data_IF_673799377835
#
_entry.id   IF_673799377835
#
_cell.length_a   1.000
_cell.length_b   1.000
_cell.length_c   1.000
_cell.angle_alpha   90.00
_cell.angle_beta   90.00
_cell.angle_gamma   90.00
#
_symmetry.space_group_name_H-M   'P 1'
#
loop_
_entity.id
_entity.type
_entity.pdbx_description
1 polymer ?
#
# COMPACT_ATOMS: atom_id res chain seq x y z
N UNK A 1 -37.78 -26.56 -40.43
CA UNK A 1 -37.46 -25.09 -41.69
C UNK A 1 -35.77 -24.34 -41.19
N UNK A 2 -34.82 -25.27 -41.51
CA UNK A 2 -33.71 -24.39 -41.07
C UNK A 2 -33.34 -23.41 -41.89
N UNK A 3 -32.75 -22.74 -40.65
CA UNK A 3 -31.98 -21.63 -41.36
C UNK A 3 -30.53 -21.38 -40.77
N UNK A 4 -29.20 -21.73 -41.23
CA UNK A 4 -27.89 -21.63 -41.12
C UNK A 4 -27.77 -20.15 -41.20
N UNK A 5 -26.68 -19.97 -40.48
CA UNK A 5 -25.98 -18.60 -41.07
C UNK A 5 -24.88 -18.76 -40.34
N UNK A 6 -23.70 -19.00 -40.66
CA UNK A 6 -22.35 -18.71 -40.81
C UNK A 6 -21.52 -18.01 -39.83
N UNK A 7 -20.62 -18.08 -39.19
CA UNK A 7 -19.60 -17.41 -38.71
C UNK A 7 -18.48 -17.20 -39.73
N UNK A 8 -17.97 -15.86 -39.23
CA UNK A 8 -16.85 -15.56 -40.15
C UNK A 8 -15.37 -16.12 -39.64
N UNK A 9 -14.46 -16.46 -40.32
CA UNK A 9 -13.54 -17.08 -39.98
C UNK A 9 -12.57 -16.13 -38.75
N UNK A 10 -11.25 -16.22 -38.98
CA UNK A 10 -10.28 -15.65 -37.94
C UNK A 10 -8.82 -15.72 -39.09
N UNK A 11 -8.95 -14.13 -39.38
CA UNK A 11 -7.80 -14.03 -40.22
C UNK A 11 -6.32 -13.92 -39.52
N UNK A 12 -5.66 -14.55 -39.77
CA UNK A 12 -3.99 -14.90 -39.00
C UNK A 12 -3.36 -13.15 -39.66
N UNK A 13 -2.80 -12.43 -38.77
CA UNK A 13 -1.78 -11.68 -39.52
C UNK A 13 -0.33 -12.18 -38.64
N UNK A 14 -0.01 -12.95 -39.78
CA UNK A 14 1.59 -12.81 -39.58
C UNK A 14 2.63 -12.08 -39.68
N UNK A 15 3.81 -11.56 -38.86
CA UNK A 15 4.18 -9.91 -39.29
C UNK A 15 5.08 -9.48 -38.16
N UNK A 16 6.30 -10.31 -38.44
CA UNK A 16 8.12 -9.83 -38.72
C UNK A 16 8.85 -9.24 -37.27
N UNK A 17 9.51 -9.97 -37.16
CA UNK A 17 10.86 -10.02 -36.56
C UNK A 17 11.55 -8.94 -36.48
N UNK A 18 11.82 -7.91 -35.71
CA UNK A 18 13.07 -6.56 -36.20
C UNK A 18 13.58 -7.01 -35.22
N UNK A 19 14.88 -7.66 -35.07
CA UNK A 19 16.24 -7.83 -34.52
C UNK A 19 16.82 -6.09 -34.82
N UNK A 20 16.90 -5.49 -33.65
CA UNK A 20 18.17 -4.49 -33.31
C UNK A 20 19.23 -5.14 -32.73
N UNK A 21 19.98 -5.36 -33.02
CA UNK A 21 21.80 -5.10 -33.10
C UNK A 21 22.09 -3.92 -31.76
N UNK A 22 22.60 -3.82 -31.04
CA UNK A 22 22.71 -2.57 -30.78
C UNK A 22 24.14 -2.69 -30.35
N UNK A 23 25.42 -1.99 -31.47
CA UNK A 23 26.68 -2.29 -31.35
C UNK A 23 26.99 -1.84 -30.10
N UNK A 24 27.96 -2.43 -29.65
CA UNK A 24 28.89 -2.06 -27.99
C UNK A 24 29.80 -0.68 -28.69
N UNK A 25 29.78 -0.18 -28.28
CA UNK A 25 31.30 1.17 -28.22
C UNK A 25 31.74 1.00 -27.07
N UNK A 26 33.25 0.63 -27.04
CA UNK A 26 34.25 0.12 -26.80
C UNK A 26 34.86 1.57 -26.56
N UNK A 27 35.09 2.03 -25.02
CA UNK A 27 35.60 2.91 -24.54
C UNK A 27 37.16 2.61 -23.67
N UNK A 28 38.24 3.29 -24.62
CA UNK A 28 39.49 2.30 -24.34
C UNK A 28 39.92 2.96 -22.74
N UNK A 29 40.95 1.91 -22.27
CA UNK A 29 41.72 2.40 -21.35
C UNK A 29 42.99 3.37 -21.78
N UNK A 30 42.93 4.54 -20.76
CA UNK A 30 44.03 5.43 -20.94
C UNK A 30 45.02 4.90 -19.43
N UNK A 31 46.34 4.69 -19.43
CA UNK A 31 46.69 4.23 -18.88
C UNK A 31 47.85 5.49 -18.63
N UNK A 32 47.57 6.23 -17.53
CA UNK A 32 49.24 6.77 -17.08
C UNK A 32 49.78 6.30 -15.77
N UNK A 33 51.06 6.25 -16.37
CA UNK A 33 51.77 5.74 -15.37
C UNK A 33 52.78 6.97 -15.00
N UNK A 34 53.03 7.62 -13.93
CA UNK A 34 53.88 8.45 -13.22
C UNK A 34 54.74 7.83 -11.78
N UNK A 35 55.39 7.65 -12.34
CA UNK A 35 57.17 7.31 -11.44
C UNK A 35 56.93 8.16 -11.00
N UNK A 36 57.61 8.38 -9.57
CA UNK A 36 58.66 9.66 -8.54
C UNK A 36 58.34 9.94 -7.71
N UNK A 37 58.79 9.43 -6.91
CA UNK A 37 60.04 10.13 -5.60
C UNK A 37 59.68 10.07 -4.41
N UNK A 38 60.26 9.48 -3.35
CA UNK A 38 60.17 9.60 -1.94
C UNK A 38 60.63 10.48 -1.07
N UNK A 39 59.55 10.67 -0.18
CA UNK A 39 59.65 11.58 0.78
C UNK A 39 59.05 11.69 2.37
N UNK A 40 60.05 10.34 3.16
CA UNK A 40 60.06 10.17 4.17
C UNK A 40 59.21 11.31 5.47
N UNK A 41 58.30 11.43 5.98
CA UNK A 41 58.10 12.34 7.19
C UNK A 41 57.00 11.39 8.21
N UNK A 42 57.35 10.55 9.00
CA UNK A 42 56.70 10.02 9.97
C UNK A 42 55.83 11.24 10.76
N UNK A 43 54.41 11.18 10.51
CA UNK A 43 53.30 11.55 11.46
C UNK A 43 52.32 10.74 11.91
N UNK A 44 52.28 10.19 13.18
CA UNK A 44 51.77 9.45 13.36
C UNK A 44 49.94 9.86 13.68
N UNK A 45 49.63 10.35 13.18
CA UNK A 45 47.79 10.87 13.50
C UNK A 45 47.04 9.50 13.91
N UNK A 46 47.12 9.84 14.96
CA UNK A 46 45.92 8.90 16.04
C UNK A 46 44.35 9.65 14.66
N UNK A 47 44.27 8.91 13.87
CA UNK A 47 42.77 9.33 13.39
C UNK A 47 41.78 8.43 14.26
N UNK A 48 41.22 8.96 15.42
CA UNK A 48 40.50 7.93 16.35
C UNK A 48 39.22 8.39 15.31
N UNK A 49 38.15 7.59 14.09
CA UNK A 49 37.42 7.94 13.36
C UNK A 49 36.40 7.59 14.68
N UNK A 50 35.99 8.59 15.29
CA UNK A 50 34.55 8.58 16.14
C UNK A 50 33.78 8.14 15.32
N UNK A 51 33.53 6.58 14.96
CA UNK A 51 31.74 6.62 14.47
C UNK A 51 31.42 7.08 15.34
N UNK A 52 30.33 8.22 15.23
CA UNK A 52 29.44 8.76 15.73
C UNK A 52 28.43 8.01 15.32
N UNK A 53 27.86 6.34 16.00
CA UNK A 53 27.08 6.20 16.08
C UNK A 53 25.47 6.61 16.09
N UNK A 54 25.39 7.62 15.57
CA UNK A 54 24.26 8.44 15.13
C UNK A 54 22.68 7.55 15.24
N UNK A 55 22.67 7.06 16.70
CA UNK A 55 21.52 6.55 16.93
C UNK A 55 20.32 6.96 16.43
N UNK A 56 19.83 7.07 15.57
CA UNK A 56 18.79 7.67 14.75
C UNK A 56 17.41 7.17 15.25
N UNK A 57 17.15 7.98 16.29
CA UNK A 57 15.53 7.76 16.74
C UNK A 57 14.60 7.47 16.13
N UNK A 58 13.92 6.23 16.32
CA UNK A 58 13.35 5.08 15.86
C UNK A 58 11.95 5.99 15.01
N UNK A 59 11.69 5.92 14.49
CA UNK A 59 10.64 7.00 13.83
C UNK A 59 9.33 7.36 14.84
N UNK A 60 8.89 8.20 14.35
CA UNK A 60 7.65 8.85 15.42
C UNK A 60 6.48 8.37 14.87
N UNK A 61 5.73 7.21 15.38
CA UNK A 61 4.45 6.25 15.16
C UNK A 61 3.24 7.47 15.29
N UNK A 62 2.38 7.12 14.84
CA UNK A 62 1.10 7.54 15.12
C UNK A 62 0.53 7.10 16.37
N UNK A 63 -0.57 7.58 17.10
CA UNK A 63 -1.44 6.84 18.12
C UNK A 63 -1.98 5.75 17.39
N UNK A 64 -1.76 4.76 18.49
CA UNK A 64 -3.10 3.55 18.44
C UNK A 64 -4.01 3.36 19.46
N UNK A 65 -5.02 3.11 19.12
CA UNK A 65 -6.32 2.97 20.01
C UNK A 65 -6.49 1.46 20.90
N UNK A 66 -6.05 0.75 19.95
CA UNK A 66 -5.53 -0.34 20.62
C UNK A 66 -6.60 -1.74 20.18
N UNK A 67 -7.56 -1.09 19.08
CA UNK A 67 -8.34 -1.91 18.22
C UNK A 67 -8.47 -1.84 16.65
N UNK A 68 -6.82 -2.01 16.47
CA UNK A 68 -6.47 -1.98 14.97
C UNK A 68 -6.51 -3.45 14.83
N UNK A 69 -6.64 -3.50 13.32
CA UNK A 69 -6.97 -5.03 12.86
C UNK A 69 -5.31 -5.22 12.66
N UNK A 70 -5.29 -6.57 12.79
CA UNK A 70 -4.10 -7.22 12.42
C UNK A 70 -4.17 -6.52 11.30
N UNK A 71 -2.36 -6.58 10.59
CA UNK A 71 -2.17 -6.82 9.30
C UNK A 71 -2.03 -8.44 8.38
N UNK A 72 -2.72 -8.89 7.60
CA UNK A 72 -2.92 -10.33 7.53
C UNK A 72 -2.88 -10.26 5.75
N UNK A 73 -2.65 -11.31 5.16
CA UNK A 73 -2.63 -11.38 3.83
C UNK A 73 -3.50 -12.46 3.46
N UNK A 74 -4.18 -13.10 4.47
CA UNK A 74 -4.53 -14.55 3.97
C UNK A 74 -5.91 -14.39 3.05
N UNK A 75 -6.87 -13.28 3.48
CA UNK A 75 -8.07 -13.46 2.58
C UNK A 75 -7.82 -12.40 1.75
N UNK A 76 -7.36 -11.24 2.01
CA UNK A 76 -7.46 -9.65 0.89
C UNK A 76 -6.13 -10.43 0.27
N UNK A 77 -5.29 -10.80 -0.02
CA UNK A 77 -4.63 -11.89 -0.92
C UNK A 77 -4.57 -12.59 -2.00
N UNK A 78 -5.79 -13.31 -1.53
CA UNK A 78 -6.13 -14.36 -2.66
C UNK A 78 -6.90 -13.48 -3.76
N UNK A 79 -7.01 -14.01 -4.81
CA UNK A 79 -7.40 -13.65 -5.99
C UNK A 79 -8.97 -12.84 -5.83
N UNK A 80 -9.93 -13.89 -4.48
CA UNK A 80 -11.32 -13.18 -4.91
C UNK A 80 -10.96 -11.90 -3.91
N UNK A 81 -9.93 -11.95 -3.04
CA UNK A 81 -9.93 -10.70 -1.95
C UNK A 81 -9.26 -9.48 -3.04
N UNK A 82 -8.46 -9.62 -4.19
CA UNK A 82 -8.00 -8.88 -4.94
C UNK A 82 -8.44 -8.02 -5.60
N UNK A 83 -9.22 -8.94 -6.63
CA UNK A 83 -10.72 -8.72 -7.58
C UNK A 83 -12.01 -8.06 -7.15
N UNK A 84 -12.16 -8.54 -6.23
CA UNK A 84 -13.30 -8.18 -5.89
C UNK A 84 -13.88 -6.96 -4.50
N UNK A 85 -12.36 -6.60 -4.31
CA UNK A 85 -11.88 -5.47 -3.25
C UNK A 85 -11.30 -4.51 -3.77
N UNK A 86 -11.64 -3.30 -4.07
CA UNK A 86 -10.61 -1.96 -4.03
C UNK A 86 -9.73 -1.13 -2.58
N UNK A 87 -9.47 -0.27 -3.02
CA UNK A 87 -8.18 0.45 -1.99
C UNK A 87 -9.68 0.62 -0.41
N UNK A 88 -11.13 1.06 -0.58
CA UNK A 88 -11.62 2.04 0.00
C UNK A 88 -12.25 0.54 0.86
N UNK A 89 -12.92 -0.52 0.27
CA UNK A 89 -13.07 -1.61 0.93
C UNK A 89 -12.58 -2.47 1.56
N UNK A 90 -10.96 -2.13 1.25
CA UNK A 90 -9.57 -2.40 1.92
C UNK A 90 -9.56 -2.08 3.02
N UNK A 91 -9.51 -0.61 3.20
CA UNK A 91 -9.05 0.00 4.46
C UNK A 91 -10.06 0.13 5.32
N UNK A 92 -11.64 0.12 5.24
CA UNK A 92 -12.59 0.29 6.35
C UNK A 92 -12.75 -1.13 6.77
N UNK A 93 -12.51 -2.62 5.69
CA UNK A 93 -13.02 -3.48 6.27
C UNK A 93 -13.80 -3.86 5.68
N UNK A 94 -14.23 -3.97 4.35
CA UNK A 94 -15.43 -4.40 4.03
C UNK A 94 -15.22 -5.57 3.60
N UNK A 95 -15.24 -6.56 3.28
CA UNK A 95 -14.62 -7.93 2.37
C UNK A 95 -15.80 -8.73 1.84
N UNK A 96 -15.96 -8.61 0.39
CA UNK A 96 -16.66 -9.19 -0.45
C UNK A 96 -16.32 -9.92 -1.14
N UNK A 97 -17.32 -11.30 -1.47
CA UNK A 97 -16.73 -12.05 -2.20
C UNK A 97 -17.15 -12.25 -3.82
N UNK A 98 -17.94 -11.34 -4.08
CA UNK A 98 -18.89 -11.41 -5.32
C UNK A 98 -19.26 -9.75 -5.96
N UNK A 99 -18.92 -8.83 -5.16
CA UNK A 99 -18.46 -7.83 -5.44
C UNK A 99 -17.71 -7.47 -6.88
N UNK A 100 -18.23 -7.20 -8.18
CA UNK A 100 -18.34 -7.13 -9.41
C UNK A 100 -17.92 -5.62 -10.26
N UNK A 101 -17.81 -4.84 -9.22
CA UNK A 101 -17.36 -3.10 -9.16
C UNK A 101 -16.79 -2.59 -7.81
N UNK A 102 -16.05 -1.64 -8.54
CA UNK A 102 -15.06 -0.45 -7.51
C UNK A 102 -15.92 0.21 -6.70
N UNK A 103 -15.73 0.00 -5.02
CA UNK A 103 -16.50 1.11 -4.76
C UNK A 103 -16.01 2.20 -4.65
N UNK A 104 -17.05 3.18 -4.51
CA UNK A 104 -16.38 4.14 -4.06
C UNK A 104 -17.23 5.46 -3.17
N UNK A 105 -16.63 5.98 -2.46
CA UNK A 105 -17.27 6.71 -1.30
C UNK A 105 -18.58 7.99 -1.53
N UNK A 106 -19.86 7.36 -0.73
CA UNK A 106 -20.75 8.06 -0.87
C UNK A 106 -22.08 7.42 -1.40
N UNK A 107 -21.61 6.38 -2.73
CA UNK A 107 -22.02 5.37 -2.83
C UNK A 107 -23.11 4.26 -2.06
N UNK A 108 -22.34 3.76 -0.78
CA UNK A 108 -23.43 3.58 0.13
C UNK A 108 -24.72 4.38 0.48
N UNK A 109 -24.67 5.57 0.94
CA UNK A 109 -25.27 6.26 1.04
C UNK A 109 -26.30 6.95 0.12
N UNK A 110 -26.20 6.27 -1.39
CA UNK A 110 -26.81 6.65 -2.26
C UNK A 110 -26.62 8.31 -2.81
N UNK A 111 -25.12 8.73 -2.60
CA UNK A 111 -24.84 10.26 -3.05
C UNK A 111 -24.71 10.17 -4.21
N UNK A 112 -25.14 11.15 -4.79
CA UNK A 112 -24.13 11.02 -6.61
C UNK A 112 -22.52 11.16 -6.36
N UNK A 113 -22.15 10.47 -7.42
CA UNK A 113 -20.22 9.95 -6.94
C UNK A 113 -20.24 10.42 -8.15
N UNK A 114 -20.53 10.78 -9.44
CA UNK A 114 -19.87 11.98 -10.53
C UNK A 114 -20.07 13.03 -10.72
N UNK A 115 -19.22 13.65 -11.70
CA UNK A 115 -18.88 14.88 -11.76
C UNK A 115 -17.57 15.14 -11.27
N UNK A 116 -17.14 16.20 -11.85
CA UNK A 116 -15.98 16.90 -11.78
C UNK A 116 -15.45 17.77 -10.02
N UNK A 117 -16.56 17.55 -9.73
CA UNK A 117 -16.37 18.10 -7.95
C UNK A 117 -16.40 17.21 -7.16
N UNK A 118 -16.81 15.80 -7.78
CA UNK A 118 -16.88 14.41 -6.67
C UNK A 118 -15.28 14.40 -6.28
N UNK A 119 -14.24 13.87 -7.08
CA UNK A 119 -12.31 13.71 -6.57
C UNK A 119 -11.86 15.21 -5.77
N UNK A 120 -12.50 15.72 -5.21
CA UNK A 120 -12.35 16.54 -4.03
C UNK A 120 -11.46 16.27 -2.60
N UNK A 121 -10.75 16.56 -2.28
CA UNK A 121 -10.25 16.85 -0.47
C UNK A 121 -11.75 17.95 0.17
N UNK A 122 -12.84 18.13 -0.51
CA UNK A 122 -14.01 19.02 -0.17
C UNK A 122 -15.09 18.10 0.39
N UNK A 123 -15.33 16.95 -0.92
CA UNK A 123 -16.25 16.38 -0.90
C UNK A 123 -15.97 15.02 -0.25
N UNK A 124 -15.05 13.79 -0.70
CA UNK A 124 -14.77 12.78 -0.41
C UNK A 124 -14.74 12.34 1.10
N UNK A 125 -13.99 12.95 1.48
CA UNK A 125 -14.41 12.81 3.61
C UNK A 125 -15.66 13.07 3.38
N UNK A 126 -16.57 13.81 3.60
CA UNK A 126 -18.56 13.48 3.77
C UNK A 126 -18.83 12.45 3.44
N UNK A 127 -18.43 12.23 2.28
CA UNK A 127 -19.24 11.04 1.30
C UNK A 127 -18.62 9.72 2.03
N UNK A 128 -17.58 9.65 2.80
CA UNK A 128 -16.60 8.63 3.47
C UNK A 128 -17.64 8.34 4.96
N UNK A 129 -18.19 9.29 5.67
CA UNK A 129 -18.42 9.40 6.71
C UNK A 129 -20.25 9.19 6.80
N UNK A 130 -20.33 9.74 5.17
CA UNK A 130 -22.12 9.31 4.66
C UNK A 130 -22.39 7.69 4.42
N UNK A 131 -21.46 7.10 4.20
CA UNK A 131 -21.48 5.31 3.98
C UNK A 131 -22.01 4.63 5.32
N UNK A 132 -21.22 5.61 6.32
CA UNK A 132 -21.43 4.79 7.52
C UNK A 132 -21.24 5.65 8.81
N UNK A 133 -22.63 6.76 8.77
CA UNK A 133 -22.62 7.25 10.30
C UNK A 133 -21.96 7.40 11.25
N UNK A 134 -22.57 6.44 11.88
CA UNK A 134 -22.52 5.89 12.98
C UNK A 134 -21.36 5.14 13.18
N UNK A 135 -20.40 5.16 12.51
CA UNK A 135 -19.41 3.97 12.70
C UNK A 135 -18.17 4.28 11.66
N UNK A 136 -17.99 5.97 11.19
CA UNK A 136 -16.63 6.64 10.89
C UNK A 136 -17.10 7.82 11.15
N UNK A 137 -15.97 8.63 11.74
CA UNK A 137 -15.92 9.97 12.11
C UNK A 137 -14.72 10.46 11.71
N UNK A 138 -14.59 11.97 11.13
CA UNK A 138 -13.24 12.69 10.54
C UNK A 138 -12.54 12.65 12.16
N UNK A 139 -11.45 12.65 11.55
CA UNK A 139 -10.14 13.00 12.93
C UNK A 139 -8.89 13.32 12.42
N UNK A 140 -8.16 13.83 13.29
CA UNK A 140 -6.81 14.30 12.95
C UNK A 140 -5.63 13.50 13.03
N UNK A 141 -4.87 13.02 12.22
CA UNK A 141 -3.92 12.25 11.70
C UNK A 141 -3.21 12.31 13.32
N UNK A 142 -2.55 12.52 13.91
CA UNK A 142 -1.76 12.54 15.31
C UNK A 142 -3.05 12.39 16.31
N UNK A 143 -4.54 12.46 16.29
CA UNK A 143 -5.25 12.08 17.54
C UNK A 143 -5.68 11.05 17.32
N UNK A 144 -5.65 9.61 18.65
CA UNK A 144 -6.09 8.57 18.90
C UNK A 144 -7.26 8.42 18.22
N UNK A 145 -7.71 6.95 18.12
CA UNK A 145 -8.73 6.99 17.94
C UNK A 145 -9.56 6.57 19.35
N UNK A 146 -11.00 6.40 19.43
CA UNK A 146 -11.53 6.16 20.77
C UNK A 146 -11.62 4.45 20.47
N UNK A 147 -11.51 3.71 21.26
CA UNK A 147 -11.69 2.29 21.56
C UNK A 147 -12.58 1.42 20.67
N UNK A 148 -12.15 0.72 19.78
CA UNK A 148 -13.12 -0.20 19.01
C UNK A 148 -13.25 0.49 17.81
N UNK A 149 -12.50 1.55 17.28
CA UNK A 149 -12.23 2.23 15.84
C UNK A 149 -10.09 2.20 15.83
N UNK A 150 -10.25 2.29 14.79
CA UNK A 150 -8.55 2.55 14.40
C UNK A 150 -8.93 3.57 13.11
N UNK A 151 -7.42 3.85 12.73
CA UNK A 151 -6.78 5.15 11.76
C UNK A 151 -7.24 4.88 10.19
N UNK A 152 -7.89 5.41 9.35
CA UNK A 152 -7.84 5.22 8.39
C UNK A 152 -7.05 6.61 7.12
N UNK A 153 -6.78 6.48 6.96
CA UNK A 153 -6.02 7.98 5.90
C UNK A 153 -6.30 7.52 4.46
N UNK A 154 -7.05 9.21 4.12
CA UNK A 154 -7.48 9.59 2.29
C UNK A 154 -6.34 10.16 1.23
N UNK A 155 -5.85 10.11 0.58
CA UNK A 155 -5.46 10.85 -0.49
C UNK A 155 -5.90 10.82 -1.80
N UNK A 156 -5.64 12.08 -2.59
CA UNK A 156 -6.16 11.92 -4.18
C UNK A 156 -4.84 12.23 -4.98
N UNK A 157 -4.60 11.40 -6.00
CA UNK A 157 -3.79 12.15 -6.97
C UNK A 157 -4.80 12.68 -7.62
N UNK A 158 -4.36 13.96 -8.20
CA UNK A 158 -5.18 15.00 -9.07
C UNK A 158 -5.00 14.28 -10.82
N UNK A 159 -5.98 14.75 -11.36
CA UNK A 159 -6.27 14.26 -12.68
C UNK A 159 -4.79 14.42 -13.43
N UNK A 160 -4.54 13.19 -14.06
CA UNK A 160 -3.12 12.42 -14.78
C UNK A 160 -3.70 12.81 -16.78
N UNK A 161 -2.90 13.76 -16.99
CA UNK A 161 -3.04 13.85 -18.61
C UNK A 161 -3.76 13.18 -19.20
N UNK A 162 -3.54 11.38 -19.09
CA UNK A 162 -3.78 10.97 -19.97
C UNK A 162 -4.96 9.51 -20.17
N UNK A 163 -5.14 8.54 -18.47
CA UNK A 163 -5.91 7.62 -18.61
C UNK A 163 -6.88 8.04 -17.40
N UNK A 164 -6.40 9.18 -16.23
CA UNK A 164 -7.82 9.03 -15.35
C UNK A 164 -7.43 10.46 -15.31
N UNK A 165 -8.40 11.04 -16.37
CA UNK A 165 -8.51 12.72 -16.33
C UNK A 165 -9.22 13.39 -15.23
N UNK A 166 -9.82 12.66 -14.42
CA UNK A 166 -10.55 13.07 -13.30
C UNK A 166 -9.67 12.90 -12.20
N UNK A 167 -8.63 12.48 -12.03
CA UNK A 167 -7.82 11.95 -11.06
C UNK A 167 -8.50 10.62 -10.30
N UNK A 168 -8.01 10.64 -8.94
CA UNK A 168 -8.29 9.04 -8.14
C UNK A 168 -8.36 9.47 -6.83
N UNK A 169 -8.57 8.31 -5.96
CA UNK A 169 -8.11 8.11 -4.39
C UNK A 169 -7.69 7.35 -3.88
N UNK A 170 -7.17 7.73 -3.00
CA UNK A 170 -6.47 6.12 -2.26
C UNK A 170 -6.30 6.21 -0.76
N UNK A 171 -6.70 4.92 -0.22
CA UNK A 171 -6.73 4.79 1.59
C UNK A 171 -5.92 3.97 1.61
N UNK A 172 -5.38 4.44 2.97
CA UNK A 172 -4.45 3.43 4.06
C UNK A 172 -4.96 3.11 5.19
N UNK A 173 -5.14 1.97 5.75
CA UNK A 173 -4.63 1.35 6.68
C UNK A 173 -4.37 1.21 7.72
N UNK A 174 -4.32 1.77 9.69
CA UNK A 174 -3.70 1.53 10.24
C UNK A 174 -3.49 -0.02 11.38
N UNK A 175 -2.42 -0.21 11.38
CA UNK A 175 -2.16 -1.83 11.97
C UNK A 175 -1.52 -1.38 13.39
N UNK A 176 -2.04 -2.78 14.21
CA UNK A 176 -0.97 -2.40 15.85
C UNK A 176 -0.06 -3.80 15.48
N UNK A 177 -0.52 -4.70 15.25
CA UNK A 177 -0.12 -6.20 14.56
C UNK A 177 0.54 -6.44 13.10
N UNK A 178 1.41 -7.23 13.08
CA UNK A 178 1.61 -7.76 11.91
C UNK A 178 1.85 -9.37 11.89
N UNK A 179 1.22 -9.98 11.00
CA UNK A 179 1.40 -11.19 10.64
C UNK A 179 2.92 -11.00 9.52
N UNK A 180 3.99 -11.31 9.60
CA UNK A 180 5.03 -11.52 8.53
C UNK A 180 5.01 -12.57 8.11
N UNK A 181 5.12 -13.06 6.84
CA UNK A 181 5.76 -14.41 6.02
C UNK A 181 7.10 -14.59 5.98
N UNK A 182 7.62 -15.45 6.60
CA UNK A 182 9.06 -15.10 6.65
C UNK A 182 9.61 -15.56 5.33
N UNK A 183 10.58 -14.87 3.88
CA UNK A 183 11.22 -15.68 3.08
C UNK A 183 12.02 -16.31 3.31
N UNK A 184 13.15 -16.84 2.37
CA UNK A 184 14.09 -17.82 2.51
C UNK A 184 15.19 -16.29 2.05
N UNK A 185 15.99 -16.88 3.27
CA UNK A 185 17.68 -15.60 3.09
C UNK A 185 16.85 -14.53 4.20
N UNK A 186 15.34 -14.81 4.87
CA UNK A 186 15.64 -13.82 5.78
C UNK A 186 16.44 -13.80 7.16
N UNK A 187 16.62 -12.99 7.69
CA UNK A 187 17.19 -12.42 9.28
C UNK A 187 16.37 -11.93 10.11
N UNK A 188 16.31 -12.17 11.72
CA UNK A 188 15.36 -10.89 12.38
C UNK A 188 15.96 -9.65 12.37
N UNK A 189 17.04 -9.47 12.02
CA UNK A 189 17.79 -8.21 12.11
C UNK A 189 17.38 -7.14 10.95
N UNK A 190 17.24 -8.15 9.46
CA UNK A 190 16.05 -7.69 8.31
C UNK A 190 15.27 -7.44 8.37
N UNK A 191 14.46 -8.14 8.91
CA UNK A 191 12.91 -7.73 9.41
C UNK A 191 12.51 -6.77 10.66
N UNK A 192 13.49 -6.67 11.60
CA UNK A 192 13.61 -5.48 12.42
C UNK A 192 13.82 -3.96 11.96
N UNK A 193 15.18 -4.24 10.92
CA UNK A 193 15.00 -3.26 10.96
C UNK A 193 14.33 -2.29 9.27
N UNK A 194 13.52 -3.41 8.45
CA UNK A 194 12.30 -3.65 7.44
C UNK A 194 11.14 -2.92 8.25
N UNK A 195 11.13 -3.25 9.61
CA UNK A 195 9.93 -2.74 9.96
C UNK A 195 10.12 -1.55 11.21
N UNK A 196 11.17 -1.56 11.49
CA UNK A 196 11.44 -0.34 12.13
C UNK A 196 11.25 -0.71 13.72
N UNK A 197 11.53 -2.12 13.86
CA UNK A 197 11.15 -1.97 15.44
C UNK A 197 12.33 -2.64 16.28
N UNK A 198 12.16 -2.95 17.77
CA UNK A 198 13.48 -3.49 18.55
C UNK A 198 13.91 -5.11 17.55
N UNK A 199 14.93 -5.63 17.50
CA UNK A 199 15.60 -7.31 17.25
C UNK A 199 14.71 -7.65 18.33
N UNK A 200 14.73 -7.73 19.59
CA UNK A 200 14.28 -8.41 20.43
C UNK A 200 12.54 -8.65 20.39
N UNK A 201 11.90 -7.85 19.74
CA UNK A 201 10.54 -7.88 19.22
C UNK A 201 10.36 -9.25 18.44
N UNK A 202 11.12 -9.08 17.34
CA UNK A 202 10.96 -9.60 16.32
C UNK A 202 11.10 -11.54 16.56
N UNK A 203 12.46 -11.65 17.20
CA UNK A 203 13.35 -12.75 18.10
C UNK A 203 12.03 -13.62 18.52
N UNK A 204 11.48 -12.63 19.49
CA UNK A 204 10.27 -12.90 20.83
C UNK A 204 9.35 -13.87 19.88
N UNK A 205 9.07 -13.49 18.54
CA UNK A 205 7.87 -13.71 18.01
C UNK A 205 8.44 -15.10 17.26
N UNK A 206 9.49 -15.19 16.57
CA UNK A 206 10.08 -15.93 15.92
C UNK A 206 10.66 -17.31 16.64
N UNK A 207 11.30 -17.25 18.21
CA UNK A 207 12.24 -18.43 18.90
C UNK A 207 13.61 -17.79 18.62
N UNK A 208 14.78 -19.02 18.46
CA UNK A 208 15.59 -18.74 18.81
C UNK A 208 16.56 -18.74 17.69
N UNK A 209 16.24 -19.85 16.79
CA UNK A 209 16.80 -20.06 15.20
C UNK A 209 16.48 -18.91 14.35
N UNK A 210 16.87 -18.96 13.04
CA UNK A 210 16.76 -17.97 12.74
C UNK A 210 15.24 -18.37 11.58
N UNK A 211 13.97 -17.03 10.98
CA UNK A 211 12.97 -17.60 10.84
C UNK A 211 13.26 -18.51 9.70
N UNK A 212 12.42 -19.55 9.97
CA UNK A 212 12.33 -20.43 8.70
C UNK A 212 11.38 -19.80 7.43
N UNK A 213 11.67 -20.22 6.46
CA UNK A 213 10.69 -19.88 4.99
C UNK A 213 9.61 -20.25 5.23
N UNK A 214 8.28 -19.17 5.23
CA UNK A 214 7.25 -19.85 5.37
C UNK A 214 6.51 -19.34 6.64
N UNK A 215 7.67 -19.25 7.57
CA UNK A 215 7.12 -19.07 8.83
C UNK A 215 6.17 -18.03 9.21
N UNK A 216 5.23 -17.52 9.66
CA UNK A 216 4.20 -16.62 10.50
C UNK A 216 4.57 -15.80 11.65
N UNK A 217 5.60 -14.89 11.59
CA UNK A 217 5.90 -14.01 12.79
C UNK A 217 5.12 -13.22 13.35
N UNK A 218 4.58 -13.26 14.16
CA UNK A 218 3.28 -12.48 15.00
C UNK A 218 3.84 -11.31 15.67
N UNK A 219 4.26 -9.89 15.61
CA UNK A 219 4.75 -9.36 16.49
C UNK A 219 3.39 -7.99 16.66
N UNK A 220 3.79 -6.90 17.08
CA UNK A 220 2.98 -5.79 17.72
C UNK A 220 4.05 -5.20 16.77
N UNK A 221 3.34 -3.79 15.72
CA UNK A 221 4.06 -3.47 15.07
C UNK A 221 2.66 -2.23 14.39
N UNK A 222 2.88 -1.04 14.68
CA UNK A 222 2.58 0.10 14.54
C UNK A 222 2.84 0.58 13.17
N UNK A 223 1.93 0.29 12.04
CA UNK A 223 2.17 0.32 10.50
C UNK A 223 0.71 0.96 9.94
N UNK A 224 1.36 1.17 8.42
CA UNK A 224 0.00 0.99 7.67
C UNK A 224 0.39 0.03 6.59
N UNK A 225 -1.24 -0.12 5.46
CA UNK A 225 -1.03 -0.81 4.59
C UNK A 225 -1.70 -0.20 3.69
N UNK A 226 -2.04 -0.53 2.33
CA UNK A 226 -2.92 0.13 1.34
C UNK A 226 -3.15 -1.14 0.29
N UNK A 227 -3.84 -1.04 -0.74
CA UNK A 227 -4.25 -2.00 -1.56
C UNK A 227 -4.22 -1.54 -3.09
N UNK A 228 -3.64 -1.92 -3.96
CA UNK A 228 -3.59 -0.98 -5.37
C UNK A 228 -4.63 -1.39 -6.17
N UNK A 229 -6.04 -0.63 -6.07
CA UNK A 229 -7.17 -0.88 -6.37
C UNK A 229 -7.60 -2.42 -6.52
N UNK A 230 -7.69 -3.25 -7.55
CA UNK A 230 -7.87 -4.73 -8.09
C UNK A 230 -6.03 -5.38 -8.83
N UNK A 231 -5.13 -4.68 -9.04
CA UNK A 231 -3.96 -4.75 -9.15
C UNK A 231 -3.57 -5.78 -7.77
N UNK A 232 -3.58 -6.05 -6.46
CA UNK A 232 -2.31 -6.09 -5.50
C UNK A 232 -3.40 -6.45 -4.56
N UNK A 233 -2.66 -7.83 -3.56
CA UNK A 233 -3.38 -7.73 -2.09
C UNK A 233 -2.74 -6.76 -1.30
N UNK A 234 -3.03 -6.68 0.15
CA UNK A 234 -2.25 -5.55 0.87
C UNK A 234 -0.65 -5.64 0.79
N UNK A 235 -0.30 -4.47 1.12
CA UNK A 235 0.83 -4.02 0.79
C UNK A 235 1.29 -3.41 1.90
N UNK A 236 2.72 -3.59 2.34
CA UNK A 236 2.89 -2.61 3.76
C UNK A 236 3.83 -1.67 3.02
N UNK A 237 3.98 -1.63 1.99
CA UNK A 237 5.32 -1.03 1.39
C UNK A 237 4.80 0.55 0.64
N UNK A 238 6.02 1.33 0.90
CA UNK A 238 5.28 2.69 0.09
C UNK A 238 5.56 1.96 -1.81
N UNK A 239 5.62 3.60 -2.52
CA UNK A 239 6.00 2.90 -3.89
C UNK A 239 7.69 3.13 -3.85
N UNK A 240 8.56 3.07 -2.97
CA UNK A 240 9.54 3.06 -2.92
C UNK A 240 10.36 1.61 -2.21
N UNK A 241 9.47 1.02 -1.59
CA UNK A 241 9.88 -0.33 -1.32
C UNK A 241 9.75 -0.04 0.64
N UNK A 242 9.21 1.17 0.93
CA UNK A 242 9.87 1.08 2.18
C UNK A 242 8.68 1.16 2.90
N UNK A 243 8.63 0.47 4.39
CA UNK A 243 7.63 0.33 5.51
C UNK A 243 6.92 1.55 5.59
N UNK A 244 5.65 1.79 5.66
CA UNK A 244 4.23 2.70 5.55
C UNK A 244 4.14 2.86 7.39
N UNK A 245 5.18 3.64 7.42
CA UNK A 245 4.82 4.14 9.17
C UNK A 245 4.11 5.39 9.60
N UNK A 246 4.18 6.12 8.83
CA UNK A 246 3.02 7.28 8.56
C UNK A 246 2.79 7.50 7.08
N UNK A 247 1.51 7.35 6.37
CA UNK A 247 1.16 7.85 4.81
C UNK A 247 1.74 8.76 4.70
N UNK A 248 1.54 9.82 5.57
CA UNK A 248 1.86 11.33 4.80
C UNK A 248 3.01 11.61 4.22
N UNK A 249 4.20 10.78 4.98
CA UNK A 249 5.71 10.74 4.38
C UNK A 249 6.38 9.32 3.77
N UNK A 250 4.85 8.89 3.39
CA UNK A 250 5.56 7.46 2.58
C UNK A 250 5.59 8.16 0.87
N UNK A 251 5.84 7.45 0.12
CA UNK A 251 6.09 7.84 -1.14
C UNK A 251 5.02 7.16 -2.04
N UNK A 252 4.48 7.97 -3.10
CA UNK A 252 2.64 7.60 -2.99
C UNK A 252 2.77 7.96 -4.72
N UNK A 253 4.43 7.74 -5.45
CA UNK A 253 4.07 8.26 -6.97
C UNK A 253 4.39 6.65 -7.50
N UNK A 254 3.16 5.99 -7.81
CA UNK A 254 2.84 5.07 -9.11
C UNK A 254 3.50 5.40 -10.44
N UNK A 255 3.89 6.07 -10.60
CA UNK A 255 3.82 6.21 -11.98
C UNK A 255 2.78 7.33 -12.70
N UNK A 256 1.97 6.97 -13.42
CA UNK A 256 0.62 7.23 -14.01
C UNK A 256 -0.53 7.94 -12.92
N UNK A 257 -0.18 7.24 -11.63
CA UNK A 257 -0.82 7.75 -10.26
C UNK A 257 -0.37 8.40 -9.39
N UNK A 258 0.22 9.45 -8.82
CA UNK A 258 0.64 10.15 -7.48
C UNK A 258 -0.46 10.50 -6.64
N UNK A 259 -0.54 10.04 -5.54
CA UNK A 259 -1.62 10.50 -4.64
C UNK A 259 -0.90 11.05 -3.23
N UNK A 260 -0.31 12.27 -3.78
CA UNK A 260 0.48 13.22 -3.11
C UNK A 260 -0.31 14.33 -2.25
N UNK A 261 -1.63 14.06 -2.55
CA UNK A 261 -2.67 14.81 -1.93
C UNK A 261 -3.56 14.57 -0.56
N UNK A 262 -2.48 14.78 0.40
CA UNK A 262 -3.78 14.17 1.36
C UNK A 262 -4.84 15.29 2.17
N UNK A 263 -5.93 14.28 2.04
CA UNK A 263 -6.92 14.75 2.39
C UNK A 263 -7.80 14.99 3.72
N UNK A 264 -7.43 13.57 4.59
CA UNK A 264 -8.25 13.79 5.84
C UNK A 264 -8.03 11.81 6.39
N UNK A 265 -7.75 11.94 7.79
CA UNK A 265 -8.06 10.80 8.93
C UNK A 265 -8.94 10.75 8.94
N UNK A 266 -9.56 9.23 9.44
CA UNK A 266 -10.84 9.12 9.63
C UNK A 266 -10.76 7.87 10.74
N UNK A 267 -11.53 8.02 11.97
CA UNK A 267 -11.43 6.61 12.99
C UNK A 267 -12.71 5.50 12.48
N UNK A 268 -12.54 4.94 11.83
CA UNK A 268 -13.45 3.92 11.73
C UNK A 268 -13.46 2.29 12.36
N UNK A 269 -15.15 2.37 12.73
CA UNK A 269 -15.34 0.99 13.35
C UNK A 269 -14.69 0.09 12.85
N UNK A 270 -14.24 -1.06 13.90
CA UNK A 270 -13.29 -2.17 13.36
C UNK A 270 -13.74 -3.52 12.67
N UNK A 271 -15.42 -3.14 12.99
CA UNK A 271 -16.83 -4.42 12.53
C UNK A 271 -17.94 -3.47 12.05
N UNK A 272 -18.34 -4.37 10.65
CA UNK A 272 -19.54 -4.01 10.12
C UNK A 272 -19.72 -2.79 9.46
N UNK A 273 -18.70 -2.41 9.16
CA UNK A 273 -18.49 -1.18 8.25
C UNK A 273 -19.09 -2.27 6.43
N UNK A 274 -19.73 -1.46 5.96
CA UNK A 274 -20.23 -1.56 4.35
C UNK A 274 -20.33 -0.27 3.22
N UNK A 275 -19.75 -0.59 2.19
CA UNK A 275 -19.29 0.29 1.46
C UNK A 275 -20.08 -0.39 -0.13
N UNK A 276 -20.32 0.26 -1.16
CA UNK A 276 -20.79 0.20 -2.26
C UNK A 276 -22.15 0.26 -2.21
N UNK A 277 -23.01 -0.31 -3.34
CA UNK A 277 -24.22 -0.22 -3.28
C UNK A 277 -24.80 -0.95 -2.69
N UNK A 278 -26.34 -0.39 -2.12
CA UNK A 278 -27.49 -1.38 -1.25
C UNK A 278 -27.85 -2.12 -2.05
N UNK A 279 -27.52 -3.28 -2.75
CA UNK A 279 -28.63 -4.24 -3.08
C UNK A 279 -29.91 -3.96 -2.86
N UNK A 280 -30.62 -3.15 -4.06
CA UNK A 280 -32.37 -3.70 -3.54
C UNK A 280 -32.76 -4.86 -2.76
N UNK A 281 -33.02 -4.61 -1.82
CA UNK A 281 -34.03 -5.63 -1.25
C UNK A 281 -34.71 -6.08 -2.30
N UNK A 282 -34.61 -7.71 -3.17
CA UNK A 282 -35.60 -8.32 -3.64
C UNK A 282 -36.75 -8.13 -3.18
N UNK A 283 -37.81 -6.86 -3.65
CA UNK A 283 -38.89 -7.06 -3.04
C UNK A 283 -39.36 -8.87 -3.04
N UNK A 284 -40.08 -8.79 -1.50
CA UNK A 284 -40.91 -9.74 -1.66
C UNK A 284 -41.81 -10.00 -2.47
N UNK A 285 -42.25 -10.90 -3.47
CA UNK A 285 -43.60 -10.97 -4.43
C UNK A 285 -44.09 -10.95 -3.05
N UNK A 286 -44.89 -10.16 -3.16
CA UNK A 286 -46.47 -10.68 -2.08
C UNK A 286 -47.15 -11.14 -2.93
N UNK A 287 -47.63 -12.46 -3.29
CA UNK A 287 -47.88 -13.08 -3.59
C UNK A 287 -49.44 -13.11 -3.11
#
# INVERSE_FOLDING_TARGET
MLDERSVPEESKDEGADENHEHKGEEFGQGVLSLTGVYNTANHLYNNNIFFSNIISMPPKRLPVSGSEPKFTQVMWGRAIGINNNNCYAYAVGDYEKKRSYKSVPGERAGLNTSGSSYLSCKVLPKMVVADNPKKVYISNAEEKCKPGYYKVMMFLSPGVRTYFKQGDFHFYKQHSVVEYKAKKGNTYEEIANFFKVPLARVKKAGGTASPRPGKILKFKCNVFSHKRGWATGPLLTDAKGNVIIDPRKASKDYGRLNYNKYCSSFCVKNRGIKVGHTHPKVGKKTG
#
